data_IF_519945870855
#
_entry.id   IF_519945870855
#
_cell.length_a   1.000
_cell.length_b   1.000
_cell.length_c   1.000
_cell.angle_alpha   90.00
_cell.angle_beta   90.00
_cell.angle_gamma   90.00
#
_symmetry.space_group_name_H-M   'P 1'
#
loop_
_entity.id
_entity.type
_entity.pdbx_description
1 polymer ?
#
# COMPACT_ATOMS: atom_id res chain seq x y z
N UNK A 1 -10.02 -7.31 1.29
CA UNK A 1 -9.31 -6.97 0.25
C UNK A 1 -8.08 -7.86 -0.10
N UNK A 2 -7.87 -8.10 -0.96
CA UNK A 2 -6.74 -8.90 -1.45
C UNK A 2 -5.54 -8.37 -2.12
N UNK A 3 -4.20 -9.16 -1.54
CA UNK A 3 -2.78 -7.96 -2.13
C UNK A 3 -2.14 -9.10 -2.93
N UNK A 4 -1.79 -8.38 -3.85
CA UNK A 4 -0.89 -9.15 -5.17
C UNK A 4 0.55 -8.41 -4.90
N UNK A 5 1.56 -9.14 -5.17
CA UNK A 5 2.97 -9.09 -5.27
C UNK A 5 2.98 -7.86 -6.42
N UNK A 6 4.11 -6.53 -5.94
CA UNK A 6 3.75 -6.05 -6.77
C UNK A 6 5.20 -6.52 -7.90
N UNK A 7 4.66 -5.83 -9.14
CA UNK A 7 6.18 -6.46 -10.17
C UNK A 7 6.38 -4.76 -10.73
N UNK A 8 7.59 -4.74 -11.35
CA UNK A 8 8.51 -3.67 -11.72
C UNK A 8 8.07 -3.50 -13.09
N UNK A 9 9.10 -2.67 -13.62
CA UNK A 9 8.66 -2.78 -15.22
C UNK A 9 9.15 -3.73 -15.66
N UNK A 10 10.38 -4.58 -15.39
CA UNK A 10 10.60 -5.50 -16.31
C UNK A 10 9.82 -6.61 -15.59
N UNK A 11 8.93 -6.79 -14.88
CA UNK A 11 8.40 -7.88 -14.55
C UNK A 11 8.17 -8.55 -13.34
N UNK A 12 9.74 -8.33 -12.73
CA UNK A 12 10.35 -8.60 -11.66
C UNK A 12 9.64 -8.50 -10.08
N UNK A 13 9.70 -9.15 -9.52
CA UNK A 13 8.51 -9.32 -7.98
C UNK A 13 9.72 -8.10 -7.02
N UNK A 14 8.79 -6.70 -7.14
CA UNK A 14 8.98 -5.89 -5.90
C UNK A 14 9.42 -6.06 -4.50
N UNK A 15 10.56 -6.56 -3.98
CA UNK A 15 10.02 -7.26 -2.59
C UNK A 15 9.14 -6.52 -1.44
N UNK A 16 8.46 -6.83 -0.70
CA UNK A 16 7.74 -5.82 0.64
C UNK A 16 6.70 -5.16 0.03
N UNK A 17 6.50 -4.93 -1.40
CA UNK A 17 5.61 -4.38 -2.23
C UNK A 17 4.97 -5.48 -2.51
N UNK A 18 3.22 -4.83 -2.21
CA UNK A 18 2.29 -5.28 -2.79
C UNK A 18 1.24 -4.25 -3.45
N UNK A 19 0.27 -4.83 -4.40
CA UNK A 19 -0.61 -3.87 -4.60
C UNK A 19 -2.20 -4.76 -4.63
N UNK A 20 -3.12 -3.72 -4.22
CA UNK A 20 -4.48 -4.25 -3.44
C UNK A 20 -5.51 -4.64 -4.69
N UNK A 21 -6.86 -5.04 -4.64
CA UNK A 21 -7.48 -5.60 -5.87
C UNK A 21 -8.05 -4.01 -6.12
N UNK A 22 -8.49 -2.89 -5.36
CA UNK A 22 -8.52 -1.87 -5.65
C UNK A 22 -7.75 -1.13 -6.07
N UNK A 23 -6.17 -1.23 -6.27
CA UNK A 23 -4.98 -0.39 -7.31
C UNK A 23 -4.27 0.10 -6.17
N UNK A 24 -4.41 0.05 -4.76
CA UNK A 24 -3.69 1.13 -3.74
C UNK A 24 -2.47 0.13 -3.76
N UNK A 25 -1.19 0.86 -3.93
CA UNK A 25 0.09 0.52 -3.51
C UNK A 25 0.27 0.39 -1.48
N UNK A 26 0.91 -1.01 -1.34
CA UNK A 26 1.66 -1.15 -0.07
C UNK A 26 2.94 -1.34 -0.37
N UNK A 27 3.77 -0.43 0.80
CA UNK A 27 5.19 -1.43 0.93
C UNK A 27 5.26 -1.83 2.58
N UNK A 28 6.54 -2.38 2.35
CA UNK A 28 6.70 -2.38 4.16
C UNK A 28 8.38 -1.65 4.10
N UNK A 29 8.26 -0.54 4.56
CA UNK A 29 9.52 0.20 5.16
C UNK A 29 9.92 -0.81 6.74
N UNK A 30 11.10 -0.22 7.09
CA UNK A 30 12.08 -1.13 8.28
C UNK A 30 12.34 0.01 8.78
N UNK A 31 12.09 1.63 8.77
CA UNK A 31 13.08 2.58 9.67
C UNK A 31 12.52 3.48 10.97
N UNK A 32 12.31 4.21 11.38
CA UNK A 32 13.17 3.52 12.57
C UNK A 32 12.30 2.13 13.01
N UNK A 33 11.18 2.43 12.51
CA UNK A 33 10.10 0.99 12.95
C UNK A 33 9.44 0.47 11.91
N UNK A 34 8.86 -0.56 11.70
CA UNK A 34 7.96 -1.39 10.33
C UNK A 34 6.85 -0.64 10.31
N UNK A 35 6.55 -0.13 9.51
CA UNK A 35 5.40 0.44 8.92
C UNK A 35 5.13 0.12 7.27
N UNK A 36 3.90 0.23 6.87
CA UNK A 36 3.62 0.07 5.62
C UNK A 36 2.99 1.25 5.31
N UNK A 37 3.59 2.00 4.33
CA UNK A 37 3.25 3.49 3.49
C UNK A 37 2.22 2.88 2.93
N UNK A 38 1.33 3.69 2.25
CA UNK A 38 -0.34 2.93 1.76
C UNK A 38 -0.26 4.47 0.49
N UNK A 39 -0.19 3.84 -0.64
CA UNK A 39 -0.06 4.99 -1.52
C UNK A 39 -1.63 4.75 -2.46
N UNK A 40 -2.54 5.67 -3.25
CA UNK A 40 -3.45 5.75 -3.90
C UNK A 40 -3.05 4.92 -4.99
N UNK A 41 -4.30 4.21 -5.95
CA UNK A 41 -4.24 3.98 -6.85
C UNK A 41 -3.35 5.32 -8.02
N UNK A 42 -2.74 4.98 -9.05
CA UNK A 42 -1.85 6.07 -9.26
C UNK A 42 -1.08 7.70 -8.86
N UNK A 43 -1.21 7.21 -7.45
CA UNK A 43 -0.15 7.98 -6.76
C UNK A 43 1.05 7.79 -6.65
N UNK A 44 2.27 8.76 -6.87
CA UNK A 44 3.49 8.57 -6.73
C UNK A 44 3.92 8.26 -5.34
N UNK A 45 3.09 9.37 -4.45
CA UNK A 45 3.56 8.76 -3.17
C UNK A 45 2.87 8.59 -2.01
N UNK A 46 3.07 7.88 -0.71
CA UNK A 46 2.73 7.61 0.17
C UNK A 46 1.89 8.60 0.71
N UNK A 47 0.59 8.36 0.78
CA UNK A 47 -0.48 9.52 1.83
C UNK A 47 -0.85 9.16 3.02
N UNK A 48 -0.63 7.80 3.74
CA UNK A 48 -0.33 7.27 5.03
C UNK A 48 -0.01 6.38 5.29
N UNK A 49 0.72 5.80 6.88
CA UNK A 49 1.93 4.78 7.14
C UNK A 49 1.14 4.33 8.33
N UNK A 50 0.65 3.00 7.65
CA UNK A 50 -0.05 2.18 8.74
C UNK A 50 1.35 1.22 9.94
N UNK A 51 0.85 0.71 11.00
CA UNK A 51 1.89 0.23 12.28
C UNK A 51 1.53 -1.39 11.47
N UNK A 52 0.53 -1.57 10.89
CA UNK A 52 0.29 -3.38 10.72
C UNK A 52 -0.77 -3.44 9.72
N UNK A 53 -1.08 -4.60 9.10
CA UNK A 53 -2.24 -5.15 8.02
C UNK A 53 -3.15 -4.39 8.09
N UNK A 54 -3.93 -4.31 9.34
CA UNK A 54 -5.49 -4.08 9.61
C UNK A 54 -5.63 -2.76 9.47
N UNK A 55 -4.79 -1.96 9.96
CA UNK A 55 -4.49 -0.46 10.03
C UNK A 55 -4.51 0.45 8.27
N UNK A 56 -3.67 -0.85 7.37
CA UNK A 56 -3.73 -0.40 6.17
C UNK A 56 -5.16 -0.52 5.74
N UNK A 57 -5.93 -1.57 5.59
CA UNK A 57 -7.15 -2.02 5.23
C UNK A 57 -8.36 -0.84 5.79
N UNK A 58 -8.02 -0.14 7.22
CA UNK A 58 -9.09 0.63 7.69
C UNK A 58 -8.32 1.86 6.78
N UNK A 59 -7.50 2.27 6.72
CA UNK A 59 -7.15 3.45 5.87
C UNK A 59 -7.87 3.51 4.46
N UNK A 60 -7.40 2.47 3.55
CA UNK A 60 -8.01 2.57 2.42
C UNK A 60 -9.77 2.46 2.13
N UNK A 61 -10.20 1.52 3.41
CA UNK A 61 -11.85 1.28 3.61
C UNK A 61 -12.14 3.22 3.65
N UNK A 62 -11.66 3.98 4.55
CA UNK A 62 -11.73 5.59 4.72
C UNK A 62 -11.85 6.54 3.75
N UNK A 63 -10.63 5.59 2.88
CA UNK A 63 -10.16 6.97 1.54
C UNK A 63 -11.22 6.62 0.24
N UNK A 64 -11.48 5.50 0.67
CA UNK A 64 -12.39 4.63 -0.65
C UNK A 64 -13.84 5.38 -0.34
N UNK A 65 -14.14 5.55 0.87
CA UNK A 65 -15.82 6.53 1.58
C UNK A 65 -15.65 7.54 1.18
N UNK A 66 -14.40 8.54 1.19
CA UNK A 66 -14.52 9.54 1.21
C UNK A 66 -13.30 10.21 0.02
N UNK A 67 -13.37 9.58 -0.71
CA UNK A 67 -12.65 10.52 -2.07
C UNK A 67 -12.27 11.93 -1.77
N UNK A 68 -10.65 11.99 -1.59
CA UNK A 68 -10.96 13.31 -1.45
C UNK A 68 -10.26 14.42 -2.79
#
# INVERSE_FOLDING_TARGET
MKWAPKRNRDGQLQQNCWVTDSGYTVALCRLPESRYPVTRPGGELPFAYAKDRDEVITIIQQDQANPA
#
